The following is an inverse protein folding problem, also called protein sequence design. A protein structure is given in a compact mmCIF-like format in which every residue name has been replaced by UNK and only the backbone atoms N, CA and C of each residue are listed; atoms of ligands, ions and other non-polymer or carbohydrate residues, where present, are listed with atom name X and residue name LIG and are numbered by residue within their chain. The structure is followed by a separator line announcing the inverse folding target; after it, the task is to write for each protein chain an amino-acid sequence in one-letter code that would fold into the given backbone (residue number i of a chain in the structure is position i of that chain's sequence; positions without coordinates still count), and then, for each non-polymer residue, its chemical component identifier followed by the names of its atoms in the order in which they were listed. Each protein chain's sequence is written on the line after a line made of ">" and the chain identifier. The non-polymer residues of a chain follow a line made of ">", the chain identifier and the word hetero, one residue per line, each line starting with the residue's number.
data_IF_289053318131
#
_entry.id   IF_289053318131
#
_cell.length_a   1.000
_cell.length_b   1.000
_cell.length_c   1.000
_cell.angle_alpha   90.00
_cell.angle_beta   90.00
_cell.angle_gamma   90.00
#
_symmetry.space_group_name_H-M   'P 1'
#
loop_
_entity.id
_entity.type
_entity.pdbx_description
1 polymer ?
#
# COMPACT_ATOMS: atom_id res chain seq x y z
N UNK A 1 -6.35 -15.51 -16.88
CA UNK A 1 -5.75 -14.57 -16.79
C UNK A 1 -6.15 -13.64 -17.44
N UNK A 2 -6.31 -12.14 -17.14
CA UNK A 2 -6.44 -11.30 -18.38
C UNK A 2 -6.04 -10.51 -18.59
N UNK A 3 -5.06 -9.67 -17.54
CA UNK A 3 -3.98 -8.83 -17.81
C UNK A 3 -3.08 -9.10 -16.56
N UNK A 4 -1.51 -8.55 -17.44
CA UNK A 4 -0.54 -9.16 -16.44
C UNK A 4 0.15 -7.94 -16.80
N UNK A 5 1.20 -6.98 -15.37
CA UNK A 5 1.88 -5.88 -15.85
C UNK A 5 1.08 -5.29 -16.55
N UNK A 6 0.00 -4.68 -16.05
CA UNK A 6 -0.84 -3.56 -17.08
C UNK A 6 -1.27 -2.04 -16.73
N UNK A 7 -0.85 -1.60 -17.03
CA UNK A 7 -1.15 0.08 -16.58
C UNK A 7 -2.85 0.21 -16.51
N UNK A 8 -2.93 0.38 -15.59
CA UNK A 8 -4.62 1.20 -15.47
C UNK A 8 -4.09 2.76 -14.99
N UNK A 9 -5.39 3.52 -15.21
CA UNK A 9 -5.41 5.18 -14.90
C UNK A 9 -6.85 5.32 -14.77
N UNK A 10 -7.28 6.43 -13.81
CA UNK A 10 -8.60 7.07 -13.50
C UNK A 10 -8.35 8.38 -13.40
N UNK A 11 -9.26 9.01 -13.94
CA UNK A 11 -9.34 10.48 -13.60
C UNK A 11 -10.37 11.35 -12.57
N UNK A 12 -11.50 10.15 -11.84
CA UNK A 12 -12.75 10.28 -11.52
C UNK A 12 -12.23 8.68 -10.00
N UNK A 13 -12.67 8.78 -8.61
CA UNK A 13 -13.19 10.36 -8.30
C UNK A 13 -11.93 11.43 -8.02
N UNK A 14 -10.56 10.66 -8.12
CA UNK A 14 -9.46 11.47 -8.48
C UNK A 14 -8.40 10.77 -9.17
N UNK A 15 -7.44 11.73 -9.36
CA UNK A 15 -6.22 11.04 -10.36
C UNK A 15 -5.69 9.91 -9.66
N UNK A 16 -5.66 8.87 -10.07
CA UNK A 16 -4.92 7.67 -9.41
C UNK A 16 -4.58 6.68 -11.16
N UNK A 17 -3.07 6.11 -10.58
CA UNK A 17 -2.38 5.63 -11.60
C UNK A 17 -1.60 4.00 -11.35
N UNK A 18 -1.18 3.38 -11.88
CA UNK A 18 -0.66 2.36 -11.81
C UNK A 18 -0.16 1.45 -12.38
N UNK A 19 0.48 0.22 -12.25
CA UNK A 19 0.65 -1.12 -12.80
C UNK A 19 0.09 -1.91 -12.16
N UNK A 20 -0.71 -2.86 -12.16
CA UNK A 20 -1.06 -4.17 -11.85
C UNK A 20 -0.04 -5.48 -12.04
N UNK A 21 -0.43 -6.54 -11.08
CA UNK A 21 0.64 -7.43 -11.31
C UNK A 21 -0.45 -8.31 -12.28
N UNK A 22 -1.64 -8.80 -12.00
CA UNK A 22 -2.62 -9.88 -12.51
C UNK A 22 -3.79 -9.36 -12.31
N UNK A 23 -4.36 -9.90 -13.00
CA UNK A 23 -6.07 -9.30 -13.03
C UNK A 23 -6.63 -10.58 -13.57
N UNK A 24 -7.38 -11.50 -12.79
CA UNK A 24 -8.12 -12.80 -13.11
C UNK A 24 -9.70 -12.15 -13.66
N UNK A 25 -10.65 -13.04 -14.57
CA UNK A 25 -11.83 -12.86 -14.76
C UNK A 25 -12.24 -14.35 -14.19
N UNK A 26 -13.27 -14.46 -13.40
CA UNK A 26 -13.88 -15.62 -13.14
C UNK A 26 -14.99 -15.96 -13.91
N UNK A 27 -15.83 -17.05 -14.00
CA UNK A 27 -16.66 -17.73 -14.93
C UNK A 27 -17.30 -17.06 -14.89
N UNK A 28 -17.93 -16.17 -13.56
CA UNK A 28 -19.11 -15.32 -13.24
C UNK A 28 -19.12 -13.77 -14.00
N UNK A 29 -17.58 -13.63 -14.30
CA UNK A 29 -17.78 -12.48 -14.93
C UNK A 29 -16.68 -11.50 -14.26
N UNK A 30 -16.98 -11.83 -13.07
CA UNK A 30 -15.93 -11.35 -11.63
C UNK A 30 -14.68 -10.98 -11.66
N UNK A 31 -13.98 -9.75 -11.74
CA UNK A 31 -12.27 -9.74 -11.77
C UNK A 31 -12.05 -9.57 -10.34
N UNK A 32 -11.00 -10.57 -10.13
CA UNK A 32 -10.43 -10.58 -8.90
C UNK A 32 -8.54 -9.58 -9.51
N UNK A 33 -8.22 -9.12 -8.61
CA UNK A 33 -6.82 -8.56 -8.22
C UNK A 33 -5.68 -9.65 -7.84
N UNK A 34 -4.81 -9.61 -7.87
CA UNK A 34 -3.84 -10.57 -7.27
C UNK A 34 -2.59 -9.99 -7.90
N UNK A 35 -1.60 -9.51 -6.44
CA UNK A 35 -0.50 -9.18 -6.59
C UNK A 35 0.70 -10.00 -5.95
N UNK A 36 2.35 -9.66 -6.63
CA UNK A 36 2.94 -10.78 -5.80
C UNK A 36 4.02 -9.82 -4.67
N UNK A 37 4.34 -10.41 -3.70
CA UNK A 37 4.67 -9.67 -2.86
C UNK A 37 6.38 -10.90 -2.46
N UNK A 38 7.77 -10.59 -2.18
CA UNK A 38 8.64 -11.47 -1.81
C UNK A 38 8.59 -10.92 -0.53
N UNK A 39 8.85 -11.46 0.32
CA UNK A 39 8.75 -11.47 2.31
C UNK A 39 9.17 -12.62 2.79
N UNK A 40 10.33 -11.95 3.89
CA UNK A 40 10.73 -13.05 4.99
C UNK A 40 9.72 -14.01 5.72
N UNK A 41 8.38 -13.58 5.42
CA UNK A 41 7.21 -13.86 6.13
C UNK A 41 6.21 -13.96 5.17
N UNK A 42 5.10 -15.09 5.43
CA UNK A 42 3.58 -14.89 4.84
C UNK A 42 2.96 -14.11 5.44
N UNK A 43 3.17 -12.63 5.17
CA UNK A 43 2.53 -11.43 5.67
C UNK A 43 2.04 -10.26 4.38
N UNK A 44 0.53 -10.02 4.82
CA UNK A 44 0.09 -8.54 4.48
C UNK A 44 -0.18 -7.47 5.04
N UNK A 45 0.66 -6.50 4.54
CA UNK A 45 0.39 -5.26 5.46
C UNK A 45 -1.07 -3.99 4.97
N UNK A 46 -0.86 -3.35 5.75
CA UNK A 46 -1.89 -2.34 5.49
C UNK A 46 -1.66 -1.33 3.94
N UNK A 47 -0.37 -1.59 4.11
CA UNK A 47 -0.02 -0.40 2.88
C UNK A 47 -0.44 -1.30 1.65
N UNK A 48 -0.07 -2.52 1.36
CA UNK A 48 -0.74 -3.91 0.23
C UNK A 48 -1.79 -3.85 0.14
N UNK A 49 -2.80 -3.63 0.99
CA UNK A 49 -4.30 -3.88 0.33
C UNK A 49 -4.92 -2.15 0.05
N UNK A 50 -4.17 -0.69 0.69
CA UNK A 50 -4.33 0.21 0.65
C UNK A 50 -4.14 0.57 -1.18
N UNK A 51 -2.52 0.03 -1.67
CA UNK A 51 -1.97 -0.58 -3.26
C UNK A 51 -3.47 -0.91 -3.80
N UNK A 52 -3.45 -2.24 -3.92
CA UNK A 52 -4.91 -2.93 -4.18
C UNK A 52 -5.83 -2.41 -4.17
N UNK A 53 -6.18 -1.55 -3.20
CA UNK A 53 -7.76 -0.76 -2.97
C UNK A 53 -7.91 -0.08 -4.03
N UNK A 54 -6.89 1.09 -4.42
CA UNK A 54 -6.87 1.88 -5.36
C UNK A 54 -7.06 1.46 -6.55
N UNK A 55 -6.10 0.01 -7.20
CA UNK A 55 -6.40 -0.51 -8.55
C UNK A 55 -7.78 -0.72 -8.39
N UNK A 56 -8.59 -1.32 -7.56
CA UNK A 56 -9.90 -2.14 -7.21
C UNK A 56 -10.84 -0.69 -8.26
N UNK A 57 -10.34 0.41 -6.95
CA UNK A 57 -11.10 1.88 -7.72
C UNK A 57 -11.60 2.41 -8.89
N UNK A 58 -9.69 2.01 -9.60
CA UNK A 58 -9.42 2.53 -10.73
C UNK A 58 -10.30 1.78 -11.74
N UNK A 59 -10.34 0.74 -11.84
CA UNK A 59 -11.45 -0.83 -12.82
C UNK A 59 -12.22 -0.41 -12.95
N UNK A 60 -12.97 -0.17 -11.25
CA UNK A 60 -14.27 -0.25 -11.42
C UNK A 60 -14.91 0.85 -11.71
N UNK A 61 -14.33 2.43 -11.72
CA UNK A 61 -14.62 3.56 -12.49
C UNK A 61 -14.53 3.57 -13.99
N UNK A 62 -13.32 2.54 -14.30
CA UNK A 62 -13.40 2.05 -15.76
C UNK A 62 -14.43 0.96 -16.60
N UNK A 63 -15.28 0.77 -15.41
CA UNK A 63 -16.60 -0.44 -15.57
C UNK A 63 -16.34 -1.47 -15.85
N UNK A 64 -15.12 -2.02 -14.69
CA UNK A 64 -15.11 -3.55 -14.41
C UNK A 64 -15.80 -3.81 -13.61
N UNK A 65 -16.62 -5.10 -13.65
CA UNK A 65 -16.73 -5.57 -12.46
C UNK A 65 -15.72 -6.27 -11.57
N UNK A 66 -15.38 -5.45 -10.45
CA UNK A 66 -14.43 -5.91 -9.50
C UNK A 66 -14.84 -6.55 -8.14
N UNK A 67 -14.49 -7.81 -7.56
CA UNK A 67 -14.20 -7.91 -6.58
C UNK A 67 -13.95 -7.30 -5.11
N UNK A 68 -14.86 -7.12 -3.89
CA UNK A 68 -14.52 -6.46 -2.89
C UNK A 68 -12.95 -7.27 -2.15
N UNK A 69 -12.51 -8.26 -2.73
CA UNK A 69 -11.47 -8.90 -2.30
C UNK A 69 -10.11 -9.33 -3.19
N UNK A 70 -9.15 -9.52 -2.50
CA UNK A 70 -7.68 -9.68 -3.79
C UNK A 70 -7.45 -11.06 -2.57
N UNK A 71 -6.23 -11.39 -4.34
CA UNK A 71 -5.28 -12.82 -3.51
C UNK A 71 -4.09 -11.97 -3.54
N UNK A 72 -2.90 -12.13 -2.42
CA UNK A 72 -1.42 -11.99 -1.84
C UNK A 72 -1.27 -12.44 -2.44
N UNK A 73 -0.29 -13.05 -3.64
CA UNK A 73 0.43 -13.83 -3.96
C UNK A 73 2.07 -13.66 -2.93
N UNK A 74 2.16 -14.19 -1.87
CA UNK A 74 3.31 -13.92 -0.83
C UNK A 74 4.39 -15.42 -1.22
N UNK A 75 5.32 -14.84 -1.46
CA UNK A 75 6.64 -15.87 -2.17
C UNK A 75 7.29 -15.37 -0.66
N UNK A 76 7.85 -16.80 0.49
CA UNK A 76 8.92 -16.53 1.66
C UNK A 76 9.51 -17.90 0.87
N UNK A 77 10.89 -17.74 1.92
CA UNK A 77 11.76 -19.13 1.47
C UNK A 77 11.46 -20.11 2.00
N UNK A 78 10.59 -20.06 2.88
CA UNK A 78 9.11 -20.97 3.38
C UNK A 78 8.24 -21.63 2.18
N UNK A 79 8.06 -21.07 1.22
CA UNK A 79 7.15 -21.43 0.14
C UNK A 79 6.40 -20.25 -0.28
N UNK A 80 5.31 -20.40 -0.99
CA UNK A 80 4.51 -19.09 -1.70
C UNK A 80 2.88 -19.89 -1.06
N UNK A 81 2.10 -19.01 -0.39
CA UNK A 81 1.32 -18.50 0.01
C UNK A 81 0.04 -17.50 -0.88
N UNK A 82 -1.18 -17.95 -0.95
CA UNK A 82 -1.84 -16.55 -1.68
C UNK A 82 -3.04 -16.35 -0.13
N UNK A 83 -2.59 -15.31 -0.04
CA UNK A 83 -3.64 -14.73 1.42
C UNK A 83 -4.98 -13.85 0.99
N UNK A 84 -6.11 -14.32 0.99
CA UNK A 84 -6.94 -13.53 0.72
C UNK A 84 -7.32 -12.50 1.77
N UNK A 85 -7.25 -11.15 1.22
CA UNK A 85 -8.32 -9.60 2.44
C UNK A 85 -8.85 -9.53 1.41
N UNK A 86 -10.19 -8.65 2.20
CA UNK A 86 -10.43 -7.29 1.98
C UNK A 86 -10.44 -6.20 1.64
N UNK A 87 -10.81 -5.92 0.56
CA UNK A 87 -10.18 -4.01 -0.01
C UNK A 87 -10.97 -3.43 0.55
N UNK A 88 -10.34 -1.94 0.64
CA UNK A 88 -11.13 -1.00 1.29
C UNK A 88 -12.20 -0.61 0.14
N UNK A 89 -13.02 0.19 0.95
CA UNK A 89 -14.57 1.04 0.00
C UNK A 89 -13.86 2.35 -0.78
N UNK A 90 -14.16 2.78 -1.98
CA UNK A 90 -13.76 3.71 -2.32
C UNK A 90 -13.95 5.04 -1.41
N UNK A 91 -14.53 5.09 -0.68
CA UNK A 91 -14.70 6.12 0.34
C UNK A 91 -13.13 5.98 0.91
N UNK A 92 -12.99 5.10 1.73
CA UNK A 92 -11.39 5.24 2.39
C UNK A 92 -10.47 4.97 1.62
N UNK A 93 -10.60 4.76 0.31
CA UNK A 93 -9.37 4.99 -0.70
C UNK A 93 -9.11 6.51 -0.92
N UNK A 94 -10.36 7.34 -1.30
CA UNK A 94 -10.14 8.54 -1.26
C UNK A 94 -9.70 8.99 -0.27
N UNK A 95 -10.46 8.67 1.26
CA UNK A 95 -9.59 9.33 2.31
C UNK A 95 -8.14 9.24 2.70
N UNK A 96 -7.64 7.99 1.99
CA UNK A 96 -6.30 7.71 2.00
C UNK A 96 -4.96 8.39 0.97
N UNK A 97 -5.97 8.41 -0.19
CA UNK A 97 -5.56 9.08 -1.02
C UNK A 97 -5.36 10.41 -0.68
N UNK A 98 -6.87 12.09 -0.14
CA UNK A 98 -6.86 13.21 0.03
C UNK A 98 -5.57 13.58 1.31
N UNK A 99 -5.38 12.24 2.15
CA UNK A 99 -4.61 12.42 3.21
C UNK A 99 -3.22 12.55 2.07
N UNK A 100 -2.70 11.55 1.63
CA UNK A 100 -1.13 11.45 1.06
C UNK A 100 -1.00 13.27 0.42
N UNK A 101 -2.41 13.52 -0.66
CA UNK A 101 -1.83 14.68 -1.44
C UNK A 101 -1.77 16.18 -0.28
N UNK A 102 -2.52 15.72 0.90
CA UNK A 102 -2.41 16.90 2.45
C UNK A 102 -1.39 16.86 2.49
N UNK A 103 -0.35 15.55 2.90
CA UNK A 103 1.12 15.32 3.27
C UNK A 103 2.16 15.75 2.18
N UNK A 104 1.96 15.84 0.92
CA UNK A 104 3.08 16.05 0.26
C UNK A 104 3.06 18.04 -0.10
N UNK A 105 1.65 18.54 0.00
CA UNK A 105 1.28 19.93 0.03
C UNK A 105 1.34 20.61 1.54
N UNK A 106 2.25 19.93 2.69
CA UNK A 106 2.87 20.16 3.57
C UNK A 106 1.44 21.01 4.90
N UNK A 107 -0.11 20.39 4.02
CA UNK A 107 -1.32 20.59 4.50
C UNK A 107 -1.52 19.74 5.88
N UNK A 108 -0.84 19.31 6.21
CA UNK A 108 -1.03 17.85 7.56
C UNK A 108 0.69 17.21 7.72
N UNK A 109 0.67 17.30 8.97
CA UNK A 109 1.74 16.59 9.44
C UNK A 109 1.83 15.10 9.75
N UNK A 110 2.47 14.14 9.27
CA UNK A 110 2.81 12.86 9.41
C UNK A 110 2.63 12.68 10.46
N UNK A 111 2.55 10.98 10.66
CA UNK A 111 2.61 10.53 12.28
C UNK A 111 3.64 9.95 12.91
N UNK A 112 4.38 9.47 13.40
CA UNK A 112 5.77 8.93 13.81
C UNK A 112 5.10 7.81 13.78
N UNK A 113 5.99 6.68 13.44
CA UNK A 113 6.36 5.34 13.52
C UNK A 113 5.78 4.71 14.80
N UNK A 114 4.73 3.94 14.99
CA UNK A 114 4.57 3.23 16.33
C UNK A 114 5.62 2.45 16.92
N UNK A 115 6.57 1.86 16.17
CA UNK A 115 7.43 0.62 16.63
C UNK A 115 8.51 1.39 15.62
N UNK A 116 9.51 0.76 16.57
CA UNK A 116 11.00 1.18 16.67
C UNK A 116 11.88 0.62 15.27
N UNK A 117 11.46 -0.93 15.18
CA UNK A 117 11.68 -1.78 14.00
C UNK A 117 11.29 -0.96 12.72
N UNK A 118 10.38 -0.11 12.82
CA UNK A 118 9.66 0.62 11.37
C UNK A 118 11.06 1.52 11.23
N UNK A 119 11.71 2.28 12.30
CA UNK A 119 12.35 3.20 12.36
C UNK A 119 13.81 2.92 12.10
N UNK A 120 14.04 1.78 12.29
CA UNK A 120 15.72 1.49 12.49
C UNK A 120 16.22 0.98 10.91
N UNK A 121 15.32 0.72 10.20
CA UNK A 121 15.92 0.39 8.78
C UNK A 121 15.14 1.44 7.64
N UNK A 122 14.95 2.68 8.31
CA UNK A 122 14.03 3.78 7.54
C UNK A 122 15.63 4.67 6.81
N UNK A 123 15.08 4.94 5.34
CA UNK A 123 16.01 5.85 4.70
C UNK A 123 15.91 7.26 5.08
N UNK A 124 15.07 7.24 5.43
CA UNK A 124 14.50 9.11 5.91
C UNK A 124 14.92 9.65 7.28
N UNK A 125 15.41 8.30 8.01
CA UNK A 125 16.01 8.90 9.38
C UNK A 125 16.51 10.05 9.95
N UNK A 126 17.66 10.15 8.60
CA UNK A 126 18.21 11.25 9.02
C UNK A 126 17.09 12.47 9.00
N UNK A 127 16.19 12.56 8.16
CA UNK A 127 15.53 13.79 7.81
C UNK A 127 13.63 13.76 8.63
N UNK A 128 14.05 13.09 9.95
CA UNK A 128 13.40 12.59 11.10
C UNK A 128 13.87 14.09 12.37
N UNK A 129 12.39 14.78 12.28
CA UNK A 129 12.62 15.94 13.74
C UNK A 129 12.52 15.14 15.34
N UNK A 130 11.76 14.29 14.88
CA UNK A 130 11.69 13.41 16.37
C UNK A 130 12.30 12.25 16.10
N UNK A 131 13.35 11.70 16.25
CA UNK A 131 13.84 10.75 16.48
C UNK A 131 13.45 9.87 17.90
N UNK A 132 12.74 9.31 18.13
CA UNK A 132 12.34 9.18 19.89
C UNK A 132 12.84 7.65 19.77
N UNK A 133 13.60 7.12 18.93
CA UNK A 133 14.59 6.42 19.83
C UNK A 133 16.23 6.47 19.14
N UNK A 134 16.17 7.53 19.55
CA UNK A 134 18.01 8.41 19.46
C UNK A 134 18.74 8.18 21.00
N UNK A 135 18.97 7.13 21.08
CA UNK A 135 20.47 6.69 22.26
C UNK A 135 21.16 7.80 21.80
N UNK A 136 20.88 9.41 21.42
CA UNK A 136 21.70 10.11 21.39
C UNK A 136 21.75 10.71 23.00
N UNK A 137 22.56 10.15 24.05
CA UNK A 137 22.99 11.06 24.96
C UNK A 137 24.05 11.51 24.28
N UNK A 138 23.50 12.99 24.06
CA UNK A 138 24.85 14.23 23.63
C UNK A 138 25.07 14.46 25.31
N UNK A 139 25.51 13.69 26.23
CA UNK A 139 26.26 14.44 27.52
C UNK A 139 26.40 15.65 26.96
N UNK A 140 25.60 17.12 27.85
CA UNK A 140 26.35 17.84 27.95
C UNK A 140 27.51 18.18 29.20
N UNK A 141 28.49 17.68 28.92
CA UNK A 141 29.42 17.44 29.83
C UNK A 141 30.34 18.72 28.98
N UNK A 142 30.81 19.78 29.45
CA UNK A 142 31.92 20.50 29.62
C UNK A 142 32.93 20.93 28.76
N UNK A 143 32.76 22.27 28.67
CA UNK A 143 33.83 23.02 28.72
C UNK A 143 33.16 24.64 27.80
#
# INVERSE_FOLDING_TARGET
>A
LIHSEHYIRTLLPRKMHGTLDQLYRLASGLHVLVDSKTRDKHQVYKKDIVQISIYKVILSRNGMNVADYAYFRVVTPAGVEYIKQNLLTEEEVIKEYDRTEALIDGKATPSNAKHKSMCIRCPQQVNCDDWQFSSRQISKETQ
#
